data_IF_991771540362
#
_entry.id   IF_991771540362
#
_cell.length_a   1.000
_cell.length_b   1.000
_cell.length_c   1.000
_cell.angle_alpha   90.00
_cell.angle_beta   90.00
_cell.angle_gamma   90.00
#
_symmetry.space_group_name_H-M   'P 1'
#
loop_
_entity.id
_entity.type
_entity.pdbx_description
1 polymer ?
#
# COMPACT_ATOMS: atom_id res chain seq x y z
N UNK A 1 -18.49 -16.92 -2.79
CA UNK A 1 -17.04 -16.73 -2.91
C UNK A 1 -17.51 -14.91 -2.46
N UNK A 2 -16.57 -14.93 -1.31
CA UNK A 2 -16.28 -13.40 -1.35
C UNK A 2 -15.47 -13.07 -2.32
N UNK A 3 -16.38 -12.10 -2.93
CA UNK A 3 -15.64 -10.83 -3.86
C UNK A 3 -14.64 -10.36 -3.18
N UNK A 4 -13.13 -10.90 -3.33
CA UNK A 4 -12.06 -10.03 -2.08
C UNK A 4 -11.92 -8.29 -2.87
N UNK A 5 -11.90 -8.51 -3.98
CA UNK A 5 -12.02 -7.15 -4.93
C UNK A 5 -12.95 -7.13 -6.28
N UNK A 6 -13.87 -5.63 -6.54
CA UNK A 6 -14.50 -5.76 -7.61
C UNK A 6 -14.09 -4.97 -9.01
N UNK A 7 -13.50 -6.10 -10.07
CA UNK A 7 -13.26 -5.00 -10.67
C UNK A 7 -14.45 -5.23 -12.09
N UNK A 8 -15.06 -3.66 -12.31
CA UNK A 8 -15.71 -3.60 -13.05
C UNK A 8 -15.36 -4.09 -14.90
N UNK A 9 -17.02 -4.19 -15.62
CA UNK A 9 -16.56 -4.84 -17.04
C UNK A 9 -16.01 -3.35 -17.81
N UNK A 10 -16.38 -2.44 -17.26
CA UNK A 10 -15.22 -1.12 -18.13
C UNK A 10 -13.80 -1.05 -17.57
N UNK A 11 -13.53 -1.58 -16.80
CA UNK A 11 -12.33 -1.68 -16.10
C UNK A 11 -11.63 -3.12 -16.64
N UNK A 12 -12.47 -4.11 -16.74
CA UNK A 12 -11.70 -5.24 -17.42
C UNK A 12 -11.27 -5.12 -18.91
N UNK A 13 -12.38 -4.46 -19.80
CA UNK A 13 -12.03 -4.01 -21.06
C UNK A 13 -10.78 -2.85 -21.34
N UNK A 14 -10.93 -2.00 -20.34
CA UNK A 14 -9.66 -1.32 -20.46
C UNK A 14 -8.10 -1.57 -20.18
N UNK A 15 -8.35 -2.32 -19.52
CA UNK A 15 -6.77 -3.32 -18.79
C UNK A 15 -6.52 -4.49 -19.84
N UNK A 16 -7.34 -5.03 -20.76
CA UNK A 16 -7.37 -6.06 -21.69
C UNK A 16 -6.95 -4.85 -23.53
N UNK A 17 -7.48 -3.95 -23.34
CA UNK A 17 -6.49 -2.82 -24.02
C UNK A 17 -5.07 -2.73 -23.97
N UNK A 18 -5.12 -2.47 -22.89
CA UNK A 18 -3.43 -2.22 -22.14
C UNK A 18 -2.72 -3.27 -21.93
N UNK A 19 -2.80 -4.59 -21.93
CA UNK A 19 -2.22 -5.59 -22.15
C UNK A 19 -2.13 -5.88 -23.54
N UNK A 20 -3.06 -6.08 -24.38
CA UNK A 20 -2.70 -5.89 -25.80
C UNK A 20 -1.72 -5.05 -26.62
N UNK A 21 -1.90 -4.05 -25.82
CA UNK A 21 -1.03 -2.61 -26.57
C UNK A 21 0.56 -3.52 -26.30
N UNK A 22 0.88 -4.16 -25.52
CA UNK A 22 2.48 -4.87 -25.07
C UNK A 22 2.53 -5.66 -26.09
N UNK A 23 1.90 -6.37 -26.79
CA UNK A 23 2.54 -7.26 -28.00
C UNK A 23 2.84 -8.80 -27.27
N UNK A 24 2.72 -8.83 -25.90
CA UNK A 24 3.06 -9.58 -25.28
C UNK A 24 2.11 -11.42 -24.81
N UNK A 25 2.08 -11.97 -25.58
CA UNK A 25 1.05 -12.95 -24.64
C UNK A 25 1.06 -13.46 -23.14
N UNK A 26 1.87 -13.60 -22.87
CA UNK A 26 2.54 -14.18 -21.33
C UNK A 26 2.39 -12.63 -20.46
N UNK A 27 1.43 -11.80 -20.72
CA UNK A 27 1.50 -10.72 -19.85
C UNK A 27 0.19 -10.64 -19.24
N UNK A 28 -0.21 -10.20 -17.88
CA UNK A 28 -1.02 -10.15 -17.68
C UNK A 28 -0.85 -8.98 -15.83
N UNK A 29 -2.01 -9.28 -15.08
CA UNK A 29 -2.14 -7.71 -14.28
C UNK A 29 -2.49 -8.26 -13.12
N UNK A 30 -1.21 -7.95 -12.16
CA UNK A 30 -1.07 -8.12 -10.50
C UNK A 30 -1.53 -6.93 -9.87
N UNK A 31 -2.25 -7.27 -8.64
CA UNK A 31 -2.94 -6.04 -7.63
C UNK A 31 -2.06 -6.24 -6.79
N UNK A 32 -1.65 -5.43 -5.97
CA UNK A 32 -0.66 -5.10 -4.99
C UNK A 32 -1.03 -4.16 -3.62
N UNK A 33 -0.96 -4.07 -2.54
CA UNK A 33 -0.72 -3.04 -1.76
C UNK A 33 0.80 -2.71 -0.91
N UNK A 34 1.13 -1.59 -1.87
CA UNK A 34 2.84 -1.20 -1.20
C UNK A 34 2.41 -0.55 0.23
N UNK A 35 3.60 -0.81 1.23
CA UNK A 35 3.06 -0.19 2.81
C UNK A 35 2.25 -0.75 3.20
N UNK A 36 1.60 -2.09 3.00
CA UNK A 36 0.10 -2.34 3.61
C UNK A 36 -0.07 -1.73 5.13
N UNK A 37 -1.29 -1.09 5.74
CA UNK A 37 -1.61 -0.63 6.91
C UNK A 37 -0.73 0.10 7.53
N UNK A 38 -0.14 0.96 6.59
CA UNK A 38 0.39 2.10 6.64
C UNK A 38 -0.02 3.27 6.36
N UNK A 39 -0.23 4.35 6.27
CA UNK A 39 -0.91 5.69 5.50
C UNK A 39 -0.20 6.02 4.61
N UNK A 40 1.16 5.78 4.27
CA UNK A 40 2.01 5.18 3.07
C UNK A 40 1.45 4.19 1.88
N UNK A 41 0.35 3.57 2.58
CA UNK A 41 -0.25 2.21 1.67
C UNK A 41 -0.80 3.04 0.94
N UNK A 42 -0.32 1.98 -0.70
CA UNK A 42 -0.50 2.63 -2.10
C UNK A 42 -1.10 1.04 -2.94
N UNK A 43 -2.58 1.10 -3.60
CA UNK A 43 -2.84 -0.19 -4.08
C UNK A 43 -2.03 0.11 -5.60
N UNK A 44 -1.38 -0.27 -6.18
CA UNK A 44 -0.89 -0.19 -7.46
C UNK A 44 -1.58 -1.83 -7.91
N UNK A 45 -1.33 -1.41 -9.55
CA UNK A 45 -1.40 -2.38 -10.73
C UNK A 45 0.04 -2.43 -11.66
N UNK A 46 0.40 -3.43 -11.61
CA UNK A 46 1.40 -3.78 -12.72
C UNK A 46 1.13 -4.60 -13.44
N UNK A 47 1.77 -4.74 -14.68
CA UNK A 47 1.88 -5.78 -15.33
C UNK A 47 2.95 -7.01 -14.77
N UNK A 48 2.47 -8.18 -15.31
CA UNK A 48 3.40 -9.14 -14.84
C UNK A 48 3.36 -10.18 -15.59
N UNK A 49 4.62 -10.97 -16.26
CA UNK A 49 4.80 -12.19 -16.66
C UNK A 49 4.61 -13.27 -15.46
N UNK A 50 3.81 -14.73 -16.41
CA UNK A 50 4.09 -15.53 -15.80
C UNK A 50 4.77 -16.56 -14.48
N UNK A 51 5.94 -15.79 -15.21
CA UNK A 51 6.93 -15.65 -14.14
C UNK A 51 7.28 -15.20 -12.72
N UNK A 52 6.41 -14.06 -12.91
CA UNK A 52 6.66 -12.95 -11.15
C UNK A 52 5.48 -12.95 -10.82
N UNK A 53 4.73 -14.43 -11.08
CA UNK A 53 3.39 -14.39 -10.20
C UNK A 53 3.78 -15.77 -9.43
N UNK A 54 3.64 -15.18 -7.95
CA UNK A 54 4.20 -16.20 -7.00
C UNK A 54 2.97 -17.28 -6.39
N UNK A 55 3.08 -18.16 -6.46
CA UNK A 55 2.41 -19.64 -6.38
C UNK A 55 1.45 -19.69 -5.19
N UNK A 56 1.55 -18.41 -4.44
CA UNK A 56 0.46 -18.47 -3.20
C UNK A 56 -0.29 -16.60 -3.53
N UNK A 57 -0.28 -15.98 -4.75
CA UNK A 57 -1.26 -15.35 -5.38
C UNK A 57 -2.44 -16.38 -5.59
N UNK A 58 -3.52 -15.01 -5.14
CA UNK A 58 -5.12 -15.15 -5.66
C UNK A 58 -5.14 -14.77 -6.74
N UNK A 59 -5.59 -16.26 -7.51
CA UNK A 59 -6.15 -15.96 -9.08
C UNK A 59 -7.89 -15.59 -9.10
N UNK A 60 -8.04 -14.48 -9.95
CA UNK A 60 -9.04 -14.06 -9.92
C UNK A 60 -9.82 -13.79 -11.51
N UNK A 61 -10.39 -15.36 -12.24
CA UNK A 61 -10.67 -15.21 -13.38
C UNK A 61 -11.66 -14.29 -13.57
N UNK A 62 -11.12 -13.76 -14.91
CA UNK A 62 -12.46 -12.43 -15.28
C UNK A 62 -12.81 -13.17 -16.64
N UNK A 63 -13.64 -12.61 -17.50
CA UNK A 63 -14.16 -13.09 -18.78
C UNK A 63 -13.17 -13.14 -19.99
N UNK A 64 -12.19 -12.13 -19.90
CA UNK A 64 -11.26 -11.71 -20.73
C UNK A 64 -9.76 -12.59 -20.52
N UNK A 65 -9.21 -12.55 -19.28
CA UNK A 65 -8.26 -12.77 -18.95
C UNK A 65 -7.66 -13.19 -17.45
N UNK A 66 -7.15 -13.47 -17.17
CA UNK A 66 -6.96 -13.66 -15.31
C UNK A 66 -6.16 -12.55 -14.75
N UNK A 67 -6.46 -12.25 -13.76
CA UNK A 67 -5.91 -11.14 -12.48
C UNK A 67 -4.99 -11.77 -11.49
N UNK A 68 -4.23 -11.13 -11.01
CA UNK A 68 -3.52 -11.91 -9.81
C UNK A 68 -3.41 -11.32 -8.72
N UNK A 69 -3.87 -11.65 -7.50
CA UNK A 69 -3.32 -10.34 -5.78
C UNK A 69 -2.21 -11.02 -5.51
N UNK A 70 -1.83 -10.03 -5.14
CA UNK A 70 -0.13 -10.79 -4.18
C UNK A 70 -1.15 -11.19 -2.79
N UNK A 71 -0.75 -12.30 -1.86
CA UNK A 71 -1.33 -12.61 -0.98
C UNK A 71 -1.15 -12.05 0.02
N UNK A 72 0.66 -11.16 0.44
CA UNK A 72 0.04 -9.99 1.80
C UNK A 72 -0.67 -9.37 1.42
N UNK A 73 -1.14 -8.54 0.53
CA UNK A 73 -2.07 -7.55 -0.01
C UNK A 73 -3.82 -8.60 0.29
N UNK A 74 -3.90 -9.44 0.06
CA UNK A 74 -5.60 -9.85 0.12
C UNK A 74 -6.35 -9.55 1.45
N UNK A 75 -5.54 -9.04 2.70
CA UNK A 75 -6.66 -8.34 3.75
C UNK A 75 -6.57 -7.19 3.48
N UNK A 76 -6.22 -6.66 2.75
CA UNK A 76 -5.89 -5.17 2.47
C UNK A 76 -6.46 -4.63 0.77
N UNK A 77 -7.14 -5.26 0.54
CA UNK A 77 -7.91 -5.38 -1.40
C UNK A 77 -9.04 -5.84 -0.42
N UNK A 78 -9.68 -6.15 0.42
CA UNK A 78 -11.11 -6.14 0.74
C UNK A 78 -12.06 -5.11 0.70
N UNK A 79 -12.79 -5.87 -0.28
CA UNK A 79 -14.10 -4.25 -1.31
C UNK A 79 -13.24 -3.01 -1.90
N UNK A 80 -12.30 -3.77 -1.98
CA UNK A 80 -11.77 -2.95 -2.64
C UNK A 80 -12.24 -2.67 -4.39
N UNK A 81 -12.49 -1.57 -4.96
CA UNK A 81 -13.07 -1.70 -6.49
C UNK A 81 -12.15 -0.55 -7.33
N UNK A 82 -12.13 -1.59 -8.88
CA UNK A 82 -11.31 -1.04 -9.72
C UNK A 82 -12.25 -0.65 -10.98
N UNK A 83 -12.36 0.18 -10.99
CA UNK A 83 -13.60 1.18 -12.72
C UNK A 83 -13.06 1.88 -13.48
N UNK A 84 -13.29 1.60 -14.39
CA UNK A 84 -12.92 2.66 -16.01
C UNK A 84 -14.36 3.75 -16.11
N UNK A 85 -14.07 4.67 -15.58
CA UNK A 85 -15.15 5.76 -16.23
C UNK A 85 -14.72 6.31 -17.26
N UNK A 86 -15.52 5.87 -18.42
CA UNK A 86 -15.29 6.98 -20.27
C UNK A 86 -15.86 8.31 -19.68
N UNK A 87 -14.76 9.26 -19.97
CA UNK A 87 -15.20 10.89 -20.55
C UNK A 87 -14.83 11.34 -21.46
N UNK A 88 -15.20 12.65 -21.62
CA UNK A 88 -14.51 13.31 -22.70
C UNK A 88 -13.15 13.36 -22.92
N UNK A 89 -12.37 13.38 -22.49
CA UNK A 89 -11.08 13.35 -21.81
C UNK A 89 -10.24 12.20 -21.89
N UNK A 90 -10.82 11.38 -22.61
CA UNK A 90 -9.80 9.76 -22.65
C UNK A 90 -10.32 8.89 -21.71
N UNK A 91 -11.07 8.65 -20.37
CA UNK A 91 -11.28 8.35 -19.56
C UNK A 91 -10.02 7.64 -18.26
N UNK A 92 -10.86 7.13 -17.34
CA UNK A 92 -10.20 7.77 -15.96
C UNK A 92 -10.12 6.11 -15.60
N UNK A 93 -9.23 6.29 -15.06
CA UNK A 93 -8.86 4.16 -14.09
C UNK A 93 -8.67 4.60 -12.74
N UNK A 94 -9.69 4.22 -12.06
CA UNK A 94 -9.95 4.79 -10.82
C UNK A 94 -9.57 3.37 -9.74
N UNK A 95 -8.92 3.44 -8.77
CA UNK A 95 -8.97 1.84 -8.07
C UNK A 95 -9.05 2.83 -6.58
N UNK A 96 -10.05 2.37 -5.90
CA UNK A 96 -10.61 2.53 -4.96
C UNK A 96 -10.54 1.24 -3.49
N UNK A 97 -9.40 1.51 -2.82
CA UNK A 97 -9.29 0.42 -1.79
C UNK A 97 -9.66 0.69 -0.34
N UNK A 98 -11.09 1.26 0.37
CA UNK A 98 -11.09 1.45 1.42
C UNK A 98 -10.10 0.92 2.95
N UNK A 99 -9.99 -0.26 2.51
CA UNK A 99 -8.70 -0.82 3.46
C UNK A 99 -7.47 -0.94 3.11
N UNK A 100 -6.90 -0.21 2.43
CA UNK A 100 -5.68 -0.41 1.82
C UNK A 100 -4.37 0.14 2.77
N UNK A 101 -4.64 1.64 2.65
CA UNK A 101 -4.54 2.09 4.10
C UNK A 101 -5.44 1.89 5.61
N UNK A 102 -4.80 1.72 6.34
CA UNK A 102 -5.16 1.32 7.69
C UNK A 102 -5.96 3.37 7.94
N UNK A 103 -7.50 3.38 8.04
CA UNK A 103 -7.66 3.51 9.03
C UNK A 103 -9.73 3.31 8.62
N UNK A 104 -9.87 2.34 9.35
CA UNK A 104 -11.50 2.53 10.05
C UNK A 104 -11.26 2.63 11.82
N UNK A 105 -10.25 3.49 12.05
CA UNK A 105 -10.25 4.07 13.48
C UNK A 105 -11.47 4.17 14.09
N UNK A 106 -12.64 3.67 14.59
CA UNK A 106 -13.54 4.22 15.18
C UNK A 106 -12.80 4.43 16.89
N UNK A 107 -13.76 4.64 17.45
CA UNK A 107 -13.82 4.93 18.77
C UNK A 107 -13.74 3.50 19.55
N UNK A 108 -14.23 2.52 19.13
CA UNK A 108 -13.92 0.95 19.64
C UNK A 108 -12.80 0.27 19.12
N UNK A 109 -11.74 0.90 18.75
CA UNK A 109 -10.86 0.45 17.74
C UNK A 109 -9.68 0.56 19.37
N UNK A 110 -8.67 -0.99 19.05
CA UNK A 110 -7.95 -1.31 20.09
C UNK A 110 -6.84 0.64 20.49
N UNK A 111 -6.94 0.36 21.77
CA UNK A 111 -5.81 1.88 21.87
C UNK A 111 -4.19 2.05 21.38
N UNK A 112 -3.81 0.85 20.66
CA UNK A 112 -2.50 0.51 20.33
C UNK A 112 -2.61 1.18 18.67
N UNK A 113 -3.97 1.04 18.26
CA UNK A 113 -4.17 1.15 16.68
C UNK A 113 -4.28 3.02 16.96
N UNK A 114 -5.20 3.13 17.49
CA UNK A 114 -4.97 4.41 17.64
C UNK A 114 -3.89 5.48 17.66
N UNK A 115 -3.08 5.00 18.72
CA UNK A 115 -1.83 5.26 18.97
C UNK A 115 -1.33 5.56 17.72
N UNK A 116 -0.95 4.07 17.04
CA UNK A 116 -0.16 4.16 15.92
C UNK A 116 -0.80 5.00 14.90
N UNK A 117 -1.90 5.35 14.57
CA UNK A 117 -2.57 6.39 13.51
C UNK A 117 -2.25 7.31 13.91
N UNK A 118 -2.02 8.53 15.22
CA UNK A 118 -1.65 9.19 15.74
C UNK A 118 -0.11 9.64 15.03
N UNK A 119 0.67 8.60 15.12
CA UNK A 119 2.20 8.29 14.87
C UNK A 119 2.38 8.46 13.65
N UNK A 120 1.59 7.46 13.08
CA UNK A 120 2.17 7.74 11.38
C UNK A 120 1.32 8.66 10.63
N UNK A 121 0.08 9.69 11.01
CA UNK A 121 -0.54 10.57 10.92
C UNK A 121 -0.47 12.19 10.88
N UNK A 122 0.63 12.10 11.66
CA UNK A 122 0.57 13.50 12.32
C UNK A 122 1.58 13.62 13.26
N UNK A 123 2.51 12.29 13.79
CA UNK A 123 3.75 12.44 14.27
C UNK A 123 4.96 12.29 13.21
N UNK A 124 4.74 11.74 12.30
CA UNK A 124 6.01 11.08 11.28
C UNK A 124 6.42 12.16 10.23
N UNK A 125 4.86 12.45 9.74
CA UNK A 125 4.95 13.62 8.85
C UNK A 125 6.40 14.63 9.54
N UNK A 126 5.80 14.86 10.59
CA UNK A 126 6.82 16.32 11.24
C UNK A 126 8.03 15.97 11.11
N UNK A 127 8.25 14.52 11.70
CA UNK A 127 9.49 14.27 11.75
C UNK A 127 10.64 13.90 10.95
N UNK A 128 9.43 13.70 9.67
CA UNK A 128 10.67 12.71 8.35
C UNK A 128 10.77 14.42 7.70
N UNK A 129 10.50 15.43 8.11
CA UNK A 129 10.98 16.96 7.62
C UNK A 129 12.07 17.15 7.96
N UNK A 130 12.84 16.15 9.33
CA UNK A 130 13.97 16.40 9.83
C UNK A 130 14.70 15.07 9.55
N UNK A 131 14.44 14.11 8.65
CA UNK A 131 14.86 12.60 8.49
C UNK A 131 14.75 12.25 9.56
N UNK A 132 14.17 12.34 10.19
CA UNK A 132 13.45 11.42 11.77
C UNK A 132 12.12 10.79 11.36
N UNK A 133 11.96 9.47 12.01
CA UNK A 133 10.70 8.78 12.18
C UNK A 133 10.64 7.68 13.70
N UNK A 134 9.51 7.66 14.42
CA UNK A 134 9.16 7.33 15.58
C UNK A 134 8.34 5.89 15.02
N UNK A 135 8.05 4.84 16.01
CA UNK A 135 7.19 3.83 15.86
C UNK A 135 6.79 3.58 17.00
N UNK A 136 5.97 2.61 17.24
CA UNK A 136 5.15 2.41 18.45
C UNK A 136 5.74 1.01 18.81
N UNK A 137 6.25 0.65 20.05
CA UNK A 137 7.21 -0.24 20.62
C UNK A 137 5.98 -1.46 21.80
N UNK A 138 5.26 -0.34 22.62
CA UNK A 138 4.99 -1.25 23.40
C UNK A 138 3.44 -0.16 23.93
N UNK A 139 2.47 -0.61 24.20
CA UNK A 139 1.35 0.52 25.38
C UNK A 139 1.43 -0.86 26.84
N UNK A 140 0.93 -0.13 27.59
CA UNK A 140 1.32 -1.12 29.03
C UNK A 140 -0.12 -0.72 29.59
N UNK A 141 -0.36 -1.38 30.32
CA UNK A 141 -2.08 -1.65 31.33
C UNK A 141 -1.80 -0.73 32.18
N UNK A 142 -0.60 0.29 32.36
CA UNK A 142 -0.41 1.06 33.21
C UNK A 142 -1.10 3.10 31.97
N UNK A 143 -0.93 2.59 30.97
CA UNK A 143 -1.28 3.77 30.16
C UNK A 143 -0.39 4.18 29.49
N UNK A 144 1.23 3.69 29.59
CA UNK A 144 2.31 4.09 29.61
C UNK A 144 2.65 3.77 27.85
N UNK A 145 3.41 4.78 27.30
CA UNK A 145 3.51 4.35 25.95
C UNK A 145 4.87 3.72 25.68
N UNK A 146 5.38 3.25 25.13
CA UNK A 146 7.21 3.23 24.14
C UNK A 146 7.04 3.45 23.46
N UNK A 147 7.70 4.36 22.68
CA UNK A 147 7.89 4.45 21.41
C UNK A 147 9.59 4.27 21.49
N UNK A 148 10.17 4.05 20.06
CA UNK A 148 11.12 3.79 19.06
C UNK A 148 11.92 5.33 18.05
N UNK A 149 12.39 6.10 18.27
CA UNK A 149 12.65 6.84 17.75
C UNK A 149 13.82 6.50 16.60
N UNK A 150 13.49 6.71 15.17
CA UNK A 150 14.63 6.28 14.15
C UNK A 150 14.82 7.91 13.46
N UNK A 151 15.81 7.60 12.34
CA UNK A 151 16.17 8.30 11.46
C UNK A 151 17.33 9.76 12.00
N UNK A 152 18.08 9.50 10.81
CA UNK A 152 19.62 10.35 11.55
C UNK A 152 20.10 10.34 10.30
N UNK A 153 20.79 11.78 9.76
CA UNK A 153 21.94 11.54 8.39
C UNK A 153 22.63 10.07 8.63
N UNK A 154 22.79 10.03 7.45
CA UNK A 154 23.61 8.53 7.39
C UNK A 154 24.78 8.89 7.19
N UNK A 155 25.27 10.19 7.93
CA UNK A 155 26.76 10.14 7.53
C UNK A 155 26.70 11.59 5.98
N UNK A 156 26.31 12.79 6.12
CA UNK A 156 27.07 13.69 5.47
C UNK A 156 28.07 14.24 6.30
N UNK A 157 29.24 13.98 6.33
CA UNK A 157 30.43 14.53 5.85
C UNK A 157 31.22 15.63 6.89
N UNK A 158 31.35 15.29 7.88
CA UNK A 158 31.73 16.67 8.82
C UNK A 158 31.99 16.33 10.21
N UNK A 159 31.37 14.89 10.74
CA UNK A 159 32.06 14.65 12.35
C UNK A 159 33.15 14.62 13.44
N UNK A 160 33.97 14.35 12.04
CA UNK A 160 35.44 14.21 12.59
C UNK A 160 35.84 14.85 13.00
N UNK A 161 35.54 16.24 13.02
CA UNK A 161 36.35 17.44 12.92
C UNK A 161 36.35 17.75 15.14
N UNK A 162 35.24 17.32 15.63
CA UNK A 162 34.83 18.15 16.71
C UNK A 162 35.35 17.10 18.08
N UNK A 163 35.44 15.93 17.82
CA UNK A 163 36.53 15.42 18.67
C UNK A 163 37.96 14.83 19.42
N UNK A 164 38.55 15.65 18.57
CA UNK A 164 40.04 16.01 18.61
C UNK A 164 40.39 17.59 18.67
N UNK A 165 39.64 18.68 20.19
CA UNK A 165 40.58 19.34 20.07
C UNK A 165 40.66 19.55 21.85
N UNK A 166 42.07 19.23 22.02
CA UNK A 166 42.34 19.51 23.34
C UNK A 166 42.06 20.59 23.81
#
# INVERSE_FOLDING_TARGET
MSKIINITKSAEEYLLQLINNKNDPDISIRIFVNDPGTPKAETCLAYCSINEVEPDDLIIHLDSFDVYLEKRSLSFLQDAEVNYDTDNFGGQLTIKAPNARLPNISSDSPIEDRINYIIYNEINPMLASHGGDVSLVEFNDKGEVILQFGGGCQGCGMVDVTLKME
#
